data_IF_426553125006
#
_entry.id   IF_426553125006
#
_cell.length_a   1.000
_cell.length_b   1.000
_cell.length_c   1.000
_cell.angle_alpha   90.00
_cell.angle_beta   90.00
_cell.angle_gamma   90.00
#
_symmetry.space_group_name_H-M   'P 1'
#
loop_
_entity.id
_entity.type
_entity.pdbx_description
1 polymer ?
#
# COMPACT_ATOMS: atom_id res chain seq x y z
N UNK A 1 3.76 43.58 63.59
CA UNK A 1 1.94 43.98 63.62
C UNK A 1 2.28 44.16 61.76
N UNK A 2 1.66 42.93 60.55
CA UNK A 2 1.16 42.02 60.99
C UNK A 2 0.69 41.31 59.76
N UNK A 3 0.84 40.06 60.14
CA UNK A 3 0.36 39.07 58.68
C UNK A 3 -0.72 39.13 57.73
N UNK A 4 -0.44 38.58 56.98
CA UNK A 4 -2.50 37.66 56.51
C UNK A 4 -2.55 37.87 54.80
N UNK A 5 -2.48 37.00 54.22
CA UNK A 5 -3.31 35.80 53.62
C UNK A 5 -4.82 35.87 52.97
N UNK A 6 -4.72 35.54 51.95
CA UNK A 6 -6.21 35.31 51.35
C UNK A 6 -6.06 36.42 49.87
N UNK A 7 -6.90 35.77 49.05
CA UNK A 7 -8.05 34.81 48.82
C UNK A 7 -8.58 34.88 47.35
N UNK A 8 -9.18 33.46 46.88
CA UNK A 8 -9.58 33.19 45.72
C UNK A 8 -10.79 34.17 45.04
N UNK A 9 -11.22 34.24 44.15
CA UNK A 9 -12.46 34.36 43.39
C UNK A 9 -12.83 34.39 42.25
N UNK A 10 -13.29 33.02 41.63
CA UNK A 10 -13.98 32.78 40.67
C UNK A 10 -14.30 34.42 39.42
N UNK A 11 -14.42 34.00 38.14
CA UNK A 11 -15.31 35.17 37.51
C UNK A 11 -15.61 34.06 36.34
N UNK A 12 -17.09 33.53 36.22
CA UNK A 12 -17.54 32.93 34.84
C UNK A 12 -17.89 33.88 34.57
N UNK A 13 -17.00 33.93 33.42
CA UNK A 13 -17.86 34.68 31.76
C UNK A 13 -18.51 33.08 31.03
N UNK A 14 -20.08 33.13 31.03
CA UNK A 14 -20.86 32.26 30.17
C UNK A 14 -20.53 32.49 28.64
N UNK A 15 -19.83 31.11 28.33
CA UNK A 15 -19.60 30.67 26.96
C UNK A 15 -21.03 30.52 26.22
N UNK A 16 -21.73 31.48 25.54
CA UNK A 16 -23.11 30.93 25.06
C UNK A 16 -23.01 29.79 24.20
N UNK A 17 -23.26 28.82 24.13
CA UNK A 17 -23.32 27.62 22.87
C UNK A 17 -23.80 27.91 21.70
N UNK A 18 -23.21 28.05 20.72
CA UNK A 18 -24.00 27.88 19.11
C UNK A 18 -24.37 26.46 19.19
N UNK A 19 -25.35 25.61 18.60
CA UNK A 19 -25.48 24.57 18.16
C UNK A 19 -24.96 24.58 16.48
N UNK A 20 -24.07 23.65 16.69
CA UNK A 20 -23.78 23.30 15.39
C UNK A 20 -22.32 22.73 14.68
N UNK A 21 -22.22 21.20 15.21
CA UNK A 21 -20.72 20.51 14.56
C UNK A 21 -21.41 19.31 15.17
N UNK A 22 -21.83 18.15 14.56
CA UNK A 22 -21.64 17.06 14.75
C UNK A 22 -20.17 16.78 14.86
N UNK A 23 -19.35 16.78 15.79
CA UNK A 23 -17.93 16.51 15.90
C UNK A 23 -18.32 15.24 16.54
N UNK A 24 -17.97 13.82 15.62
CA UNK A 24 -17.86 12.89 15.72
C UNK A 24 -16.11 12.92 15.37
N UNK A 25 -15.61 12.31 16.82
CA UNK A 25 -14.12 11.99 16.78
C UNK A 25 -13.36 10.61 15.86
N UNK A 26 -12.88 11.10 14.68
CA UNK A 26 -12.94 10.27 13.92
C UNK A 26 -11.92 9.39 14.95
N UNK A 27 -12.26 7.93 15.23
CA UNK A 27 -11.53 6.88 15.69
C UNK A 27 -10.29 6.58 14.97
N UNK A 28 -9.21 7.02 15.12
CA UNK A 28 -7.58 6.81 15.30
C UNK A 28 -7.46 5.05 14.84
N UNK A 29 -7.05 4.54 13.65
CA UNK A 29 -6.71 3.13 13.86
C UNK A 29 -5.36 2.94 13.89
N UNK A 30 -5.39 2.06 14.72
CA UNK A 30 -3.70 1.85 15.07
C UNK A 30 -3.24 0.34 14.04
N UNK A 31 -1.90 0.23 14.41
CA UNK A 31 -1.63 -1.48 14.47
C UNK A 31 -2.35 -2.58 15.30
N UNK A 32 -3.14 -2.10 16.36
CA UNK A 32 -3.40 -3.25 17.19
C UNK A 32 -5.20 -3.15 16.80
N UNK A 33 -5.85 -2.32 17.12
CA UNK A 33 -7.69 -1.83 16.48
C UNK A 33 -7.52 -2.28 14.98
N UNK A 34 -6.83 -1.96 13.92
CA UNK A 34 -6.76 -2.60 12.44
C UNK A 34 -5.54 -2.93 12.11
N UNK A 35 -5.07 -4.44 12.30
CA UNK A 35 -3.77 -5.21 12.00
C UNK A 35 -3.94 -5.07 10.70
N UNK A 36 -2.65 -4.69 10.18
CA UNK A 36 -2.22 -4.69 8.56
C UNK A 36 -3.03 -5.92 8.00
N UNK A 37 -3.21 -5.46 6.76
CA UNK A 37 -3.63 -6.88 5.86
C UNK A 37 -2.91 -6.92 4.38
N UNK A 38 -3.27 -7.93 4.13
CA UNK A 38 -2.65 -8.06 2.61
C UNK A 38 -3.83 -8.92 2.26
N UNK A 39 -3.92 -8.21 0.84
CA UNK A 39 -5.04 -8.83 -0.01
C UNK A 39 -4.34 -9.74 -1.27
N UNK A 40 -4.08 -11.06 -0.95
CA UNK A 40 -3.41 -11.65 -2.01
C UNK A 40 -4.23 -12.41 -3.61
N UNK A 41 -3.29 -12.15 -4.43
CA UNK A 41 -4.01 -12.46 -5.94
C UNK A 41 -4.31 -13.61 -6.11
N UNK A 42 -5.30 -14.40 -6.40
CA UNK A 42 -5.66 -15.75 -6.51
C UNK A 42 -4.70 -16.09 -7.32
N UNK A 43 -3.79 -17.48 -6.81
CA UNK A 43 -3.03 -18.63 -7.38
C UNK A 43 -3.28 -19.27 -8.66
N UNK A 44 -4.56 -19.31 -8.55
CA UNK A 44 -5.67 -19.97 -9.85
C UNK A 44 -5.39 -19.10 -10.92
N UNK A 45 -5.17 -17.55 -10.92
CA UNK A 45 -5.68 -16.70 -12.19
C UNK A 45 -3.63 -16.48 -12.61
N UNK A 46 -3.09 -16.35 -11.42
CA UNK A 46 -1.40 -16.10 -11.69
C UNK A 46 -0.42 -16.91 -12.13
N UNK A 47 -0.97 -18.30 -11.37
CA UNK A 47 0.10 -19.51 -11.53
C UNK A 47 1.20 -19.72 -11.18
N UNK A 48 1.40 -18.89 -10.24
CA UNK A 48 3.09 -18.58 -9.56
C UNK A 48 3.21 -20.02 -8.41
N UNK A 49 4.01 -19.96 -7.66
CA UNK A 49 4.66 -20.87 -6.37
C UNK A 49 4.53 -20.35 -5.61
N UNK A 50 4.88 -18.95 -5.01
CA UNK A 50 4.86 -17.81 -3.80
C UNK A 50 3.36 -16.95 -4.07
N UNK A 51 3.34 -16.51 -3.43
CA UNK A 51 2.18 -15.50 -3.45
C UNK A 51 2.23 -13.58 -3.78
N UNK A 52 1.40 -13.13 -3.95
CA UNK A 52 1.74 -11.76 -4.76
C UNK A 52 0.38 -11.05 -4.07
N UNK A 53 0.95 -9.87 -2.94
CA UNK A 53 -0.20 -9.25 -2.42
C UNK A 53 -0.16 -7.76 -2.44
N UNK A 54 -1.22 -7.19 -1.82
CA UNK A 54 -1.19 -6.33 -1.56
C UNK A 54 -1.79 -5.38 -0.86
N UNK A 55 -1.01 -4.12 0.14
CA UNK A 55 -1.19 -3.33 1.48
C UNK A 55 -1.29 -1.95 1.18
N UNK A 56 -1.80 -1.11 2.38
CA UNK A 56 -1.71 0.01 3.01
C UNK A 56 0.15 0.45 3.15
N UNK A 57 0.37 1.52 3.02
CA UNK A 57 1.79 1.77 3.81
C UNK A 57 1.84 1.30 4.98
N UNK A 58 3.06 0.71 5.39
CA UNK A 58 3.16 -0.50 6.96
C UNK A 58 3.65 0.86 7.80
N UNK A 59 3.39 0.95 8.89
CA UNK A 59 3.67 2.39 9.72
C UNK A 59 3.04 3.50 9.54
N UNK A 60 2.55 3.87 8.82
CA UNK A 60 1.66 4.87 8.38
C UNK A 60 1.47 5.71 9.29
N UNK A 61 1.56 6.85 10.02
CA UNK A 61 1.50 7.80 10.41
C UNK A 61 0.56 9.34 9.97
N UNK A 62 -0.64 8.74 9.39
CA UNK A 62 -1.50 9.64 8.35
C UNK A 62 -2.83 10.34 9.23
N UNK A 63 -2.98 10.86 10.35
CA UNK A 63 -3.88 11.01 11.30
C UNK A 63 -5.06 11.83 10.89
N UNK A 64 -4.66 12.74 9.98
CA UNK A 64 -5.59 13.70 9.25
C UNK A 64 -6.73 12.45 8.43
N UNK A 65 -6.42 10.68 8.08
CA UNK A 65 -6.79 10.41 7.70
C UNK A 65 -7.07 9.32 8.38
N UNK A 66 -7.26 9.23 9.39
CA UNK A 66 -7.62 8.47 10.57
C UNK A 66 -6.36 6.94 10.86
N UNK A 67 -5.44 7.72 10.82
CA UNK A 67 -4.23 6.20 11.32
C UNK A 67 -3.42 7.00 11.48
N UNK A 68 -2.73 6.02 12.43
CA UNK A 68 -1.48 6.00 13.42
C UNK A 68 -1.22 4.68 13.77
N UNK A 69 -0.24 4.03 12.66
CA UNK A 69 0.02 2.63 12.21
C UNK A 69 1.41 2.73 13.30
N UNK A 70 1.84 1.42 13.54
CA UNK A 70 3.09 1.16 14.07
C UNK A 70 4.09 0.07 12.95
N UNK A 71 5.20 0.71 12.63
CA UNK A 71 6.19 0.41 11.56
C UNK A 71 6.73 -0.93 12.26
N UNK A 72 7.19 -1.36 13.42
CA UNK A 72 7.86 -2.67 13.96
C UNK A 72 6.62 -3.56 13.77
N UNK A 73 5.13 -3.36 14.51
CA UNK A 73 4.19 -3.86 14.68
C UNK A 73 3.42 -4.62 13.20
N UNK A 74 3.73 -3.54 12.06
CA UNK A 74 3.15 -4.30 10.91
C UNK A 74 4.19 -4.62 10.20
N UNK A 75 5.59 -4.57 10.32
CA UNK A 75 6.67 -5.48 9.50
C UNK A 75 6.86 -6.72 10.54
N UNK A 76 6.65 -7.16 11.52
CA UNK A 76 6.22 -8.26 12.30
C UNK A 76 5.39 -8.97 11.97
N UNK A 77 3.91 -8.63 11.40
CA UNK A 77 2.92 -9.37 11.35
C UNK A 77 3.21 -9.80 9.64
N UNK A 78 3.78 -8.36 8.95
CA UNK A 78 3.81 -8.93 7.33
C UNK A 78 4.88 -9.94 7.56
N UNK A 79 6.11 -10.29 8.21
CA UNK A 79 7.14 -11.60 8.32
C UNK A 79 6.43 -12.35 8.68
N UNK A 80 5.67 -12.49 9.94
CA UNK A 80 5.28 -13.60 10.41
C UNK A 80 3.96 -14.47 10.17
N UNK A 81 2.77 -13.58 9.85
CA UNK A 81 1.25 -13.94 9.33
C UNK A 81 1.89 -13.80 7.86
N UNK A 82 2.15 -13.33 7.25
CA UNK A 82 2.14 -12.99 6.07
C UNK A 82 2.93 -13.64 4.62
N UNK A 83 4.17 -14.16 6.02
CA UNK A 83 5.26 -14.48 4.89
C UNK A 83 6.17 -14.10 4.13
N UNK A 84 6.00 -12.35 4.27
CA UNK A 84 6.17 -11.57 3.09
C UNK A 84 7.86 -11.71 3.26
N UNK A 85 8.37 -12.27 1.98
CA UNK A 85 9.62 -11.72 1.64
C UNK A 85 10.59 -11.08 1.04
N UNK A 86 9.65 -10.10 0.16
CA UNK A 86 9.89 -8.62 -0.62
C UNK A 86 8.81 -8.23 -0.52
N UNK A 87 9.34 -6.57 0.39
CA UNK A 87 8.27 -5.15 0.18
C UNK A 87 8.47 -4.74 -0.57
N UNK A 88 7.48 -4.06 -1.84
CA UNK A 88 7.61 -3.34 -2.98
C UNK A 88 6.63 -2.40 -2.77
N UNK A 89 7.89 -1.22 -2.63
CA UNK A 89 7.45 0.21 -1.74
C UNK A 89 7.51 0.78 -3.70
N UNK A 90 6.25 1.99 -3.47
CA UNK A 90 5.62 2.87 -4.39
C UNK A 90 5.72 4.39 -4.42
N UNK A 91 6.12 4.42 -3.15
CA UNK A 91 6.10 5.58 -2.70
C UNK A 91 7.82 6.28 -3.01
N UNK A 92 7.52 7.93 -3.29
CA UNK A 92 8.84 8.77 -3.40
C UNK A 92 9.17 9.60 -1.63
N UNK A 93 10.53 10.25 -2.06
CA UNK A 93 11.10 10.70 -0.37
C UNK A 93 10.05 11.58 0.58
N UNK A 94 9.25 12.23 -0.42
CA UNK A 94 8.61 13.22 0.20
C UNK A 94 7.33 12.65 0.80
N UNK A 95 6.52 11.39 0.20
CA UNK A 95 5.55 10.66 0.58
C UNK A 95 6.00 10.34 1.66
N UNK A 96 7.08 8.61 2.17
CA UNK A 96 8.15 8.79 2.84
C UNK A 96 8.27 9.23 4.23
N UNK A 97 8.56 10.90 3.95
CA UNK A 97 8.65 12.24 5.09
C UNK A 97 7.51 12.09 5.77
N UNK A 98 6.39 12.37 5.16
CA UNK A 98 4.88 12.58 4.95
C UNK A 98 3.91 11.76 5.85
N UNK A 99 4.44 10.77 5.78
CA UNK A 99 3.79 9.67 6.78
C UNK A 99 4.72 9.06 7.81
N UNK A 100 5.94 9.88 8.12
CA UNK A 100 6.92 9.76 8.98
C UNK A 100 6.85 8.17 9.19
N UNK A 101 7.46 7.54 7.85
CA UNK A 101 7.90 6.35 7.75
C UNK A 101 9.66 6.36 6.45
N UNK A 102 9.94 7.11 6.89
CA UNK A 102 11.62 7.02 5.91
C UNK A 102 12.42 6.11 6.54
N UNK A 103 12.36 5.29 7.37
CA UNK A 103 13.19 4.17 8.25
C UNK A 103 12.50 2.93 7.39
N UNK A 104 10.93 2.66 6.82
CA UNK A 104 11.07 1.50 6.17
C UNK A 104 11.76 0.50 5.84
N UNK A 105 12.94 0.54 4.71
CA UNK A 105 13.74 -0.53 4.04
C UNK A 105 14.61 -0.66 5.87
N UNK A 106 14.98 0.21 6.23
CA UNK A 106 15.37 -0.05 8.01
C UNK A 106 14.90 -1.13 8.45
N UNK A 107 13.67 -1.15 8.42
CA UNK A 107 12.40 -1.87 9.73
C UNK A 107 12.16 -2.71 8.78
N UNK A 108 11.99 -2.71 7.38
CA UNK A 108 11.97 -3.96 6.48
C UNK A 108 13.28 -5.45 6.75
N UNK A 109 14.66 -4.63 6.34
CA UNK A 109 15.75 -5.48 6.28
C UNK A 109 15.58 -6.13 7.76
N UNK A 110 15.34 -5.49 8.57
CA UNK A 110 15.50 -5.91 10.27
C UNK A 110 14.71 -7.21 10.68
N UNK A 111 13.64 -7.17 9.80
CA UNK A 111 12.26 -8.44 10.13
C UNK A 111 12.62 -9.05 9.21
N UNK A 112 13.58 -9.63 8.32
CA UNK A 112 14.24 -9.87 6.78
C UNK A 112 13.38 -10.24 5.99
N UNK A 113 12.84 -9.43 5.46
CA UNK A 113 11.99 -8.71 4.63
C UNK A 113 13.05 -7.63 4.03
N UNK A 114 12.90 -8.47 2.12
CA UNK A 114 13.75 -7.37 1.55
C UNK A 114 12.99 -6.37 0.90
N UNK A 115 13.45 -5.25 1.03
CA UNK A 115 12.51 -3.92 0.60
C UNK A 115 13.19 -3.98 -1.18
N UNK A 116 12.36 -3.40 -1.65
CA UNK A 116 12.32 -2.53 -3.24
C UNK A 116 11.51 -1.92 -3.41
N UNK A 117 12.74 -0.54 -3.45
CA UNK A 117 11.62 0.71 -4.10
C UNK A 117 12.00 0.90 -5.18
N UNK A 118 10.51 1.28 -6.17
CA UNK A 118 10.07 1.72 -7.48
C UNK A 118 9.26 2.89 -7.02
N UNK A 119 9.80 4.20 -7.18
CA UNK A 119 8.69 5.34 -6.49
C UNK A 119 7.99 5.62 -7.68
N UNK A 120 6.49 5.71 -7.86
CA UNK A 120 5.44 5.90 -9.10
C UNK A 120 4.78 7.28 -8.26
N UNK A 121 4.92 8.48 -9.34
CA UNK A 121 3.95 9.89 -8.66
C UNK A 121 2.58 9.41 -8.44
N UNK A 122 2.25 9.81 -7.35
CA UNK A 122 0.79 10.08 -7.04
C UNK A 122 -0.45 9.90 -7.68
N UNK A 123 -1.36 9.40 -7.91
CA UNK A 123 -2.44 8.85 -9.19
C UNK A 123 -1.80 9.06 -10.60
N UNK A 124 -0.60 8.75 -10.83
CA UNK A 124 -0.23 8.85 -12.50
C UNK A 124 0.60 7.08 -12.47
N UNK A 125 0.84 6.66 -13.49
CA UNK A 125 1.76 5.50 -14.03
C UNK A 125 2.91 6.26 -13.75
N UNK A 126 3.73 5.34 -13.87
CA UNK A 126 5.23 5.66 -14.10
C UNK A 126 5.39 6.49 -14.92
N UNK A 127 6.82 7.38 -14.86
CA UNK A 127 6.91 8.07 -16.35
C UNK A 127 7.62 7.13 -17.22
N UNK A 128 7.22 7.27 -18.94
CA UNK A 128 7.82 6.81 -19.89
C UNK A 128 9.36 6.53 -19.80
N UNK A 129 9.95 7.61 -19.30
CA UNK A 129 11.54 7.05 -19.79
C UNK A 129 12.35 6.10 -18.54
N UNK A 130 10.87 5.52 -17.24
CA UNK A 130 10.91 4.52 -16.17
C UNK A 130 10.77 3.27 -17.27
N UNK A 131 9.91 3.01 -18.02
CA UNK A 131 9.10 1.90 -18.84
C UNK A 131 9.97 0.45 -18.52
N UNK A 132 11.54 0.60 -18.90
CA UNK A 132 12.32 -0.47 -19.23
C UNK A 132 12.16 -0.68 -17.80
N UNK A 133 12.77 0.04 -16.43
CA UNK A 133 12.89 -0.01 -14.97
C UNK A 133 11.47 -0.74 -14.62
N UNK A 134 10.38 -0.34 -15.23
CA UNK A 134 9.21 -0.76 -14.70
C UNK A 134 9.13 -2.48 -15.26
N UNK A 135 9.42 -2.51 -16.22
CA UNK A 135 8.99 -4.07 -16.68
C UNK A 135 9.62 -4.91 -16.03
N UNK A 136 11.47 -4.46 -15.46
CA UNK A 136 12.19 -5.15 -14.95
C UNK A 136 11.78 -5.48 -13.50
N UNK A 137 10.85 -4.41 -12.86
CA UNK A 137 10.52 -4.60 -12.18
C UNK A 137 9.29 -5.73 -11.52
N UNK A 138 8.37 -5.78 -12.74
CA UNK A 138 7.38 -6.89 -12.92
C UNK A 138 7.75 -8.10 -13.26
N UNK A 139 8.54 -8.28 -14.10
CA UNK A 139 9.65 -9.58 -13.49
C UNK A 139 10.53 -10.46 -12.78
N UNK A 140 10.75 -9.33 -11.83
CA UNK A 140 11.29 -9.21 -10.47
C UNK A 140 10.53 -9.49 -9.45
N UNK A 141 9.21 -9.27 -9.80
CA UNK A 141 8.27 -9.62 -9.11
C UNK A 141 7.50 -11.48 -9.36
N UNK A 142 7.68 -11.39 -10.60
CA UNK A 142 7.31 -12.83 -11.16
C UNK A 142 8.60 -13.80 -10.74
N UNK A 143 9.72 -13.16 -10.81
CA UNK A 143 10.61 -14.39 -10.43
C UNK A 143 10.76 -14.72 -9.25
N UNK A 144 10.77 -13.82 -7.98
CA UNK A 144 10.65 -13.58 -6.63
C UNK A 144 9.01 -14.97 -6.27
N UNK A 145 8.52 -14.69 -6.92
CA UNK A 145 6.81 -15.33 -6.76
C UNK A 145 7.18 -16.76 -7.27
N UNK A 146 7.45 -17.21 -8.31
CA UNK A 146 8.16 -18.15 -9.30
C UNK A 146 9.06 -19.03 -8.51
N UNK A 147 10.21 -18.32 -7.57
CA UNK A 147 11.26 -19.54 -6.68
C UNK A 147 10.52 -19.27 -5.14
N UNK A 148 9.16 -19.24 -5.32
CA UNK A 148 7.98 -19.33 -3.96
C UNK A 148 8.11 -18.18 -2.92
N UNK A 149 8.88 -16.99 -2.87
CA UNK A 149 8.91 -15.82 -1.94
C UNK A 149 7.15 -15.47 -2.19
N UNK A 150 6.95 -14.90 -0.87
CA UNK A 150 5.74 -14.10 -1.24
C UNK A 150 6.40 -12.44 -1.01
N UNK A 151 5.77 -11.67 -2.14
CA UNK A 151 5.80 -10.17 -2.44
C UNK A 151 4.71 -9.47 -2.49
N UNK A 152 4.64 -8.16 -1.76
CA UNK A 152 3.88 -7.62 -0.77
C UNK A 152 4.17 -5.92 -1.55
N UNK A 153 2.90 -5.79 -2.07
CA UNK A 153 3.24 -4.31 -2.76
C UNK A 153 2.53 -3.36 -2.32
N UNK A 154 2.99 -2.14 -1.75
CA UNK A 154 2.11 -0.84 -1.47
C UNK A 154 2.49 0.37 -2.28
N UNK A 155 1.65 1.20 -1.99
CA UNK A 155 1.63 3.05 -2.11
C UNK A 155 1.10 2.99 -0.28
N UNK A 156 0.65 4.12 -0.73
CA UNK A 156 0.19 4.98 0.51
C UNK A 156 -1.18 4.19 1.04
N UNK A 157 -1.93 3.88 0.19
CA UNK A 157 -3.45 3.42 0.49
C UNK A 157 -3.51 1.88 0.05
N UNK A 158 -2.86 1.51 -1.35
CA UNK A 158 -2.76 -0.07 -1.69
C UNK A 158 -3.97 0.16 -2.17
N UNK A 159 -4.08 1.03 -3.59
CA UNK A 159 -5.69 1.23 -3.89
C UNK A 159 -4.66 1.40 -6.08
N UNK A 160 -4.43 2.80 -6.29
CA UNK A 160 -4.16 2.95 -7.26
C UNK A 160 -3.08 2.54 -7.88
N UNK A 161 -1.62 3.00 -7.43
CA UNK A 161 -0.17 2.60 -7.79
C UNK A 161 0.27 1.17 -7.59
N UNK A 162 -0.69 0.59 -6.14
CA UNK A 162 -0.48 -1.06 -6.42
C UNK A 162 -1.25 -1.55 -7.10
N UNK A 163 -2.51 -1.31 -7.10
CA UNK A 163 -3.18 -2.13 -7.88
C UNK A 163 -2.53 -1.61 -9.65
N UNK A 164 -1.83 -1.02 -10.13
CA UNK A 164 -1.48 -0.88 -11.47
C UNK A 164 -0.43 -2.03 -11.57
N UNK A 165 0.32 -2.01 -10.62
CA UNK A 165 2.03 -2.98 -10.78
C UNK A 165 1.15 -4.17 -10.42
N UNK A 166 -0.02 -4.59 -9.43
CA UNK A 166 -0.60 -5.78 -9.20
C UNK A 166 -1.53 -6.24 -10.92
N UNK A 167 -1.71 -5.18 -11.26
CA UNK A 167 -2.42 -5.65 -13.12
C UNK A 167 -1.47 -5.79 -13.72
N UNK A 168 0.12 -5.38 -13.55
CA UNK A 168 0.84 -5.58 -14.36
C UNK A 168 1.52 -6.60 -14.59
N UNK A 169 0.80 -7.05 -13.65
CA UNK A 169 1.98 -8.49 -13.25
C UNK A 169 1.10 -9.56 -13.57
N UNK A 170 -0.08 -9.51 -14.04
CA UNK A 170 -1.16 -10.37 -14.24
C UNK A 170 -1.37 -10.17 -15.79
N UNK A 171 -1.05 -9.26 -16.48
CA UNK A 171 -1.12 -9.17 -18.20
C UNK A 171 0.26 -9.50 -18.22
N UNK A 172 1.58 -9.55 -17.34
CA UNK A 172 3.16 -10.22 -17.82
C UNK A 172 2.74 -11.86 -17.53
N UNK A 173 1.97 -12.59 -16.91
CA UNK A 173 1.37 -13.70 -17.00
C UNK A 173 0.20 -13.90 -17.81
N UNK A 174 -0.15 -12.82 -19.19
CA UNK A 174 -1.10 -13.38 -20.04
C UNK A 174 -2.55 -13.33 -20.07
N UNK A 175 -2.81 -12.78 -18.54
CA UNK A 175 -4.14 -12.04 -19.10
C UNK A 175 -4.13 -10.26 -19.80
N UNK A 176 -5.65 -10.39 -20.41
CA UNK A 176 -5.57 -9.07 -20.97
C UNK A 176 -5.63 -8.00 -19.83
N UNK A 177 -5.96 -6.51 -20.16
CA UNK A 177 -5.60 -5.76 -18.83
C UNK A 177 -6.79 -5.55 -18.69
N UNK A 178 -7.84 -5.41 -19.22
CA UNK A 178 -9.17 -5.08 -18.85
C UNK A 178 -9.44 -6.54 -17.57
N UNK A 179 -9.31 -7.55 -18.16
CA UNK A 179 -9.64 -9.14 -17.08
C UNK A 179 -8.34 -8.68 -15.79
N UNK A 180 -7.21 -8.37 -16.20
CA UNK A 180 -5.68 -8.18 -14.89
C UNK A 180 -6.71 -6.85 -13.93
N UNK A 181 -7.41 -5.69 -14.43
CA UNK A 181 -7.68 -4.82 -13.34
C UNK A 181 -8.72 -5.26 -12.70
N UNK A 182 -9.79 -5.73 -13.82
CA UNK A 182 -11.17 -6.53 -12.86
C UNK A 182 -10.96 -7.31 -11.77
N UNK A 183 -9.38 -8.07 -11.79
CA UNK A 183 -9.20 -9.05 -11.03
C UNK A 183 -8.52 -8.25 -9.32
N UNK A 184 -7.85 -7.62 -9.73
CA UNK A 184 -7.57 -6.50 -8.78
C UNK A 184 -8.12 -5.92 -8.09
N UNK A 185 -9.46 -5.31 -9.18
CA UNK A 185 -10.37 -4.97 -8.48
C UNK A 185 -11.46 -5.57 -7.15
N UNK A 186 -11.56 -6.29 -7.47
CA UNK A 186 -12.10 -7.80 -6.74
C UNK A 186 -11.81 -8.42 -5.30
N UNK A 187 -10.27 -8.21 -5.19
CA UNK A 187 -9.34 -8.72 -4.88
C UNK A 187 -8.93 -7.50 -3.73
N UNK A 188 -9.17 -6.02 -4.30
CA UNK A 188 -8.49 -5.52 -3.18
C UNK A 188 -9.57 -4.32 -2.92
N UNK A 189 -9.70 -3.42 -4.16
CA UNK A 189 -11.01 -2.46 -4.25
C UNK A 189 -12.04 -2.15 -5.61
N UNK A 190 -12.78 -1.66 -5.57
CA UNK A 190 -13.04 -1.65 -7.03
C UNK A 190 -12.33 -0.20 -8.08
N UNK A 191 -11.93 1.05 -6.71
CA UNK A 191 -11.02 1.81 -7.02
C UNK A 191 -10.21 1.57 -7.51
N UNK A 192 -9.17 0.31 -7.52
CA UNK A 192 -7.98 -0.22 -7.84
C UNK A 192 -7.73 0.36 -9.40
N UNK A 193 -6.28 0.60 -9.43
CA UNK A 193 -5.73 1.18 -10.83
C UNK A 193 -7.14 2.52 -11.30
N UNK A 194 -6.52 3.66 -10.23
CA UNK A 194 -7.66 4.99 -9.69
C UNK A 194 -7.93 5.67 -11.33
N UNK A 195 -6.66 6.07 -12.11
CA UNK A 195 -6.98 6.72 -12.84
C UNK A 195 -6.60 6.08 -14.58
N UNK A 196 -7.55 6.82 -15.49
CA UNK A 196 -6.92 6.17 -17.03
C UNK A 196 -6.44 6.05 -17.38
N UNK A 197 -4.77 7.00 -17.04
CA UNK A 197 -3.62 6.89 -17.24
C UNK A 197 -2.75 5.47 -16.58
N UNK A 198 -3.36 4.71 -15.27
CA UNK A 198 -2.64 4.14 -15.02
C UNK A 198 -3.54 3.17 -15.89
N UNK A 199 -4.69 2.84 -16.19
CA UNK A 199 -5.41 1.96 -17.03
C UNK A 199 -4.95 1.34 -18.45
N UNK A 200 -4.75 3.23 -18.87
CA UNK A 200 -3.66 2.99 -20.09
C UNK A 200 -2.27 2.58 -20.25
N UNK A 201 -1.65 2.59 -19.20
CA UNK A 201 -0.22 2.23 -18.67
C UNK A 201 0.03 0.81 -18.62
N UNK A 202 -1.34 0.14 -17.71
CA UNK A 202 -1.59 -1.52 -17.99
C UNK A 202 -2.04 -1.64 -19.19
N UNK A 203 -2.70 -1.54 -20.17
CA UNK A 203 -3.04 -1.80 -21.86
C UNK A 203 -1.76 -1.21 -22.28
N UNK A 204 -1.23 -0.68 -22.28
CA UNK A 204 0.18 -0.63 -23.34
C UNK A 204 1.38 -1.73 -23.03
N UNK A 205 1.21 -2.48 -21.64
CA UNK A 205 2.11 -3.79 -21.70
C UNK A 205 1.54 -4.93 -22.07
N UNK A 206 0.42 -4.92 -22.98
CA UNK A 206 0.01 -6.74 -23.37
C UNK A 206 0.76 -6.39 -24.69
N UNK A 207 1.51 -7.54 -24.63
CA UNK A 207 2.49 -8.31 -25.68
C UNK A 207 3.69 -7.68 -25.37
N UNK A 208 4.25 -6.71 -24.33
CA UNK A 208 5.41 -6.68 -24.25
C UNK A 208 6.26 -7.71 -23.56
N UNK A 209 5.82 -8.54 -22.72
CA UNK A 209 6.48 -9.99 -21.99
C UNK A 209 5.95 -11.05 -22.49
N UNK A 210 7.62 -11.51 -23.06
CA UNK A 210 7.53 -12.53 -23.42
C UNK A 210 7.73 -13.63 -22.65
N UNK A 211 7.20 -13.80 -21.49
CA UNK A 211 7.34 -15.26 -20.64
C UNK A 211 6.57 -16.36 -21.56
N UNK A 212 7.35 -17.61 -21.35
CA UNK A 212 6.95 -18.43 -21.74
C UNK A 212 5.77 -18.81 -20.72
N UNK A 213 5.18 -18.22 -20.62
CA UNK A 213 3.11 -18.90 -20.04
C UNK A 213 2.80 -19.50 -20.79
N UNK A 214 2.70 -21.25 -20.33
CA UNK A 214 1.58 -22.17 -21.04
C UNK A 214 0.24 -21.94 -20.60
N UNK A 215 -0.32 -20.97 -22.17
CA UNK A 215 -1.42 -20.47 -21.89
C UNK A 215 -2.41 -21.90 -21.13
N UNK A 216 -3.02 -20.91 -20.01
CA UNK A 216 -4.28 -21.67 -19.35
C UNK A 216 -5.53 -21.05 -20.31
N UNK A 217 -5.73 -22.25 -21.08
CA UNK A 217 -7.23 -22.14 -22.02
C UNK A 217 -7.97 -22.37 -20.96
N UNK A 218 -8.97 -21.04 -20.45
CA UNK A 218 -10.20 -21.67 -20.00
C UNK A 218 -10.71 -22.56 -20.33
N UNK A 219 -11.23 -23.55 -19.74
CA UNK A 219 -12.43 -24.39 -20.34
C UNK A 219 -13.45 -24.25 -19.51
#
# INVERSE_FOLDING_TARGET
MGTVLGERAQRRGELVAMPGSCGGTMEIRTSETDPIRVDFLPRAVHGLVGDIGLTIAPGKQDVANGWLRDMGMDMTRLRTVFRTDCLVSLLDASEFAALGISELDTFAVANGIRPVLFPIPDMHPPHERDRDAFIALIEGIISGASAGQNVVIHCRAGIGRSGLVAASVLVARGLTAPHAIKVVREVRSPRSVETSEQRAWVQGLEGVFNLDVARCECI
#
